data_IF_031667681557
#
_entry.id   IF_031667681557
#
_cell.length_a   1.000
_cell.length_b   1.000
_cell.length_c   1.000
_cell.angle_alpha   90.00
_cell.angle_beta   90.00
_cell.angle_gamma   90.00
#
_symmetry.space_group_name_H-M   'P 1'
#
loop_
_entity.id
_entity.type
_entity.pdbx_description
1 polymer ?
#
# COMPACT_ATOMS: atom_id res chain seq x y z
N UNK A 1 5.09 -6.31 5.68
CA UNK A 1 4.14 -7.79 5.42
C UNK A 1 2.32 -6.99 4.87
N UNK A 2 1.74 -6.13 5.60
CA UNK A 2 0.54 -6.50 4.72
C UNK A 2 0.14 -5.02 3.65
N UNK A 3 1.20 -4.52 2.85
CA UNK A 3 1.43 -4.04 1.82
C UNK A 3 1.80 -4.92 0.77
N UNK A 4 2.38 -5.71 0.70
CA UNK A 4 2.59 -7.04 -0.39
C UNK A 4 1.85 -8.16 -0.85
N UNK A 5 0.75 -8.12 0.66
CA UNK A 5 -0.20 -9.35 0.23
C UNK A 5 -1.35 -8.92 -0.17
N UNK A 6 -1.35 -7.29 -0.76
CA UNK A 6 -2.23 -6.63 -1.58
C UNK A 6 -2.06 -6.48 -3.44
N UNK A 7 -0.56 -6.78 -3.41
CA UNK A 7 0.20 -6.79 -5.07
C UNK A 7 -0.73 -8.04 -5.81
N UNK A 8 -1.04 -7.87 -6.61
CA UNK A 8 -0.88 -8.48 -7.85
C UNK A 8 -0.18 -8.29 -8.97
N UNK A 9 0.83 -9.39 -9.39
CA UNK A 9 1.88 -9.29 -10.36
C UNK A 9 1.13 -9.39 -11.48
N UNK A 10 0.15 -10.05 -12.08
CA UNK A 10 -1.17 -9.82 -12.92
C UNK A 10 -1.21 -8.71 -13.88
N UNK A 11 -1.17 -7.41 -12.55
CA UNK A 11 -2.04 -6.07 -13.04
C UNK A 11 -0.42 -5.21 -13.29
N UNK A 12 -0.84 -3.91 -13.63
CA UNK A 12 0.37 -2.63 -13.97
C UNK A 12 0.23 -1.83 -13.82
N UNK A 13 0.37 -0.77 -13.33
CA UNK A 13 0.15 0.70 -13.05
C UNK A 13 -1.23 0.95 -12.52
N UNK A 14 -1.84 0.20 -11.51
CA UNK A 14 -1.36 -0.12 -10.21
C UNK A 14 -1.05 -1.38 -10.56
N UNK A 15 -0.24 -2.42 -10.21
CA UNK A 15 0.13 -4.02 -9.65
C UNK A 15 -0.35 -4.12 -8.10
N UNK A 16 -1.68 -3.73 -8.29
CA UNK A 16 -3.03 -4.22 -7.18
C UNK A 16 -4.02 -4.98 -7.39
N UNK A 17 -4.59 -5.76 -6.64
CA UNK A 17 -6.02 -6.65 -6.64
C UNK A 17 -7.16 -5.73 -6.74
N UNK A 18 -8.22 -6.03 -7.89
CA UNK A 18 -8.91 -4.94 -8.42
C UNK A 18 -9.84 -4.48 -7.28
N UNK A 19 -10.04 -5.49 -6.18
CA UNK A 19 -10.41 -5.05 -4.81
C UNK A 19 -9.81 -3.67 -4.05
N UNK A 20 -8.90 -3.59 -4.39
CA UNK A 20 -7.77 -2.01 -3.86
C UNK A 20 -7.62 -0.76 -5.03
N UNK A 21 -8.57 -1.62 -5.98
CA UNK A 21 -8.32 -0.06 -7.13
C UNK A 21 -9.75 -0.37 -7.77
N UNK A 22 -10.69 -0.18 -7.25
CA UNK A 22 -12.29 -0.27 -7.44
C UNK A 22 -12.89 0.79 -7.47
N UNK A 23 -12.31 2.31 -7.34
CA UNK A 23 -13.00 3.84 -7.02
C UNK A 23 -13.31 3.91 -8.79
N UNK A 24 -14.62 4.45 -8.93
CA UNK A 24 -15.06 5.04 -10.10
C UNK A 24 -14.49 6.37 -10.68
N UNK A 25 -13.52 7.15 -9.69
CA UNK A 25 -12.49 8.33 -10.27
C UNK A 25 -13.24 9.08 -9.39
N UNK A 26 -12.20 10.17 -9.43
CA UNK A 26 -12.25 11.73 -8.28
C UNK A 26 -13.89 12.06 -8.06
N UNK A 27 -14.39 11.94 -9.66
CA UNK A 27 -15.88 12.79 -9.62
C UNK A 27 -17.19 11.74 -8.97
N UNK A 28 -17.05 10.41 -8.47
CA UNK A 28 -17.81 9.60 -8.04
C UNK A 28 -17.75 9.24 -6.63
N UNK A 29 -18.83 9.86 -6.22
CA UNK A 29 -18.98 9.53 -4.04
C UNK A 29 -19.23 7.42 -4.01
N UNK A 30 -17.94 7.30 -3.23
CA UNK A 30 -18.33 5.90 -2.46
C UNK A 30 -18.19 6.27 -1.07
N UNK A 31 -18.46 4.77 -0.06
CA UNK A 31 -18.07 5.09 0.37
C UNK A 31 -16.72 4.48 0.93
N UNK A 32 -16.19 4.47 2.25
CA UNK A 32 -14.50 4.42 2.23
C UNK A 32 -14.53 3.16 2.33
N UNK A 33 -15.62 1.71 2.67
CA UNK A 33 -15.86 0.80 2.75
C UNK A 33 -16.02 0.00 1.88
N UNK A 34 -16.82 0.68 0.58
CA UNK A 34 -17.06 -0.08 -0.89
C UNK A 34 -15.87 0.46 -1.92
N UNK A 35 -15.04 1.23 -1.74
CA UNK A 35 -14.68 2.29 -2.59
C UNK A 35 -12.84 1.84 -2.20
N UNK A 36 -11.84 1.89 -2.89
CA UNK A 36 -10.46 1.62 -2.68
C UNK A 36 -9.30 2.19 -4.08
N UNK A 37 -8.77 3.18 -3.47
CA UNK A 37 -8.00 4.06 -4.26
C UNK A 37 -6.40 3.57 -4.59
N UNK A 38 -5.65 3.17 -5.12
CA UNK A 38 -4.16 2.90 -5.13
C UNK A 38 -3.52 3.66 -5.98
N UNK A 39 -2.83 4.78 -5.96
CA UNK A 39 -2.00 5.23 -7.00
C UNK A 39 -0.92 4.16 -6.92
N UNK A 40 -0.65 4.29 -8.72
CA UNK A 40 0.51 3.76 -9.26
C UNK A 40 2.03 4.38 -8.73
N UNK A 41 2.42 3.85 -7.25
CA UNK A 41 3.42 4.40 -6.92
C UNK A 41 4.38 3.79 -5.62
N UNK A 42 5.16 4.26 -4.87
CA UNK A 42 6.21 3.87 -3.93
C UNK A 42 5.23 3.97 -2.47
N UNK A 43 4.95 3.32 -1.55
CA UNK A 43 4.26 2.94 -0.78
C UNK A 43 4.74 2.74 0.80
N UNK A 44 5.26 3.28 1.60
CA UNK A 44 6.27 3.25 2.64
C UNK A 44 5.25 2.02 3.55
N UNK A 45 6.33 0.91 4.07
CA UNK A 45 6.14 -0.13 5.13
C UNK A 45 6.20 -0.06 6.37
N UNK A 46 5.39 0.01 7.50
CA UNK A 46 5.77 0.41 8.75
C UNK A 46 7.06 -0.51 9.39
N UNK A 47 7.52 -0.92 8.06
CA UNK A 47 9.08 -2.11 8.88
C UNK A 47 10.16 -1.45 8.24
N UNK A 48 11.14 -1.12 9.58
CA UNK A 48 12.21 -0.71 9.22
C UNK A 48 13.45 -1.38 8.68
N UNK A 49 14.19 -1.06 8.28
CA UNK A 49 15.34 -2.11 7.65
C UNK A 49 16.29 -2.37 8.70
N UNK A 50 16.58 -3.29 9.32
CA UNK A 50 17.38 -4.32 9.97
C UNK A 50 18.56 -4.10 10.26
N UNK A 51 19.08 -3.50 9.28
CA UNK A 51 20.73 -3.02 9.01
C UNK A 51 20.88 -1.88 9.10
N UNK A 52 19.71 -0.64 8.96
CA UNK A 52 19.60 0.75 9.16
C UNK A 52 18.52 0.95 9.53
N UNK A 53 17.94 1.10 10.77
CA UNK A 53 16.72 0.94 11.16
C UNK A 53 16.15 2.42 11.78
N UNK A 54 17.24 3.62 11.91
CA UNK A 54 17.20 4.68 11.74
C UNK A 54 16.89 5.67 10.76
N UNK A 55 17.75 5.32 9.56
CA UNK A 55 17.56 5.77 8.39
C UNK A 55 16.85 5.12 6.77
N UNK A 56 16.59 4.36 7.42
CA UNK A 56 16.08 2.84 5.94
C UNK A 56 14.46 2.42 6.69
N UNK A 57 13.64 2.61 5.70
CA UNK A 57 12.16 1.27 5.65
C UNK A 57 11.96 1.03 4.77
N UNK A 58 11.06 -0.10 4.74
CA UNK A 58 10.98 -0.84 3.46
C UNK A 58 9.77 -0.39 3.00
N UNK A 59 9.61 -0.30 1.48
CA UNK A 59 8.49 0.22 0.76
C UNK A 59 8.01 -0.89 -0.13
N UNK A 60 6.58 -0.81 -0.71
CA UNK A 60 6.39 -1.45 -1.75
C UNK A 60 5.84 -0.35 -3.18
N UNK A 61 6.69 -0.50 -4.26
CA UNK A 61 6.06 -0.23 -5.49
C UNK A 61 4.79 -0.65 -5.48
N UNK A 62 3.50 -0.10 -6.00
CA UNK A 62 2.56 -0.64 -6.49
C UNK A 62 2.05 -0.25 -8.22
N UNK A 63 3.85 0.45 -8.67
CA UNK A 63 3.61 0.52 -10.30
C UNK A 63 3.96 -0.72 -10.77
N UNK A 64 4.86 -1.77 -10.07
CA UNK A 64 5.21 -3.15 -10.79
C UNK A 64 5.21 -4.09 -9.79
N UNK A 65 4.18 -3.86 -8.31
CA UNK A 65 4.76 -5.09 -6.83
C UNK A 65 6.39 -5.40 -6.44
N UNK A 66 7.16 -4.46 -6.96
CA UNK A 66 8.44 -4.21 -6.69
C UNK A 66 8.48 -3.88 -5.29
N UNK A 67 9.58 -4.73 -3.90
CA UNK A 67 9.36 -3.99 -2.87
C UNK A 67 10.80 -3.87 -2.36
N UNK A 68 11.67 -3.19 -1.84
CA UNK A 68 13.12 -2.65 -1.81
C UNK A 68 13.02 -1.68 -0.06
N UNK A 69 13.96 -1.21 0.37
CA UNK A 69 14.26 -0.17 1.07
C UNK A 69 14.93 1.06 0.50
N UNK A 70 14.28 2.12 1.40
CA UNK A 70 14.79 3.38 1.47
C UNK A 70 14.59 4.52 2.47
N UNK A 71 15.50 5.37 1.76
CA UNK A 71 15.89 6.57 2.94
C UNK A 71 14.36 7.09 3.74
N UNK A 72 14.30 6.82 4.62
CA UNK A 72 13.19 7.81 5.87
C UNK A 72 12.67 9.24 5.82
N UNK A 73 13.78 9.49 4.84
CA UNK A 73 13.81 11.13 4.62
C UNK A 73 12.99 11.34 2.96
N UNK A 74 12.62 10.16 1.66
CA UNK A 74 11.98 10.75 0.89
C UNK A 74 10.50 10.61 0.95
N UNK A 75 10.11 11.12 -0.17
CA UNK A 75 8.30 11.31 0.03
C UNK A 75 7.76 10.32 -0.71
N UNK A 76 7.59 8.81 0.24
CA UNK A 76 6.20 8.15 -0.21
C UNK A 76 4.75 7.60 0.02
N UNK A 77 4.17 7.49 -0.59
CA UNK A 77 2.79 7.05 0.08
C UNK A 77 2.53 6.32 0.68
N UNK A 78 1.23 6.81 1.87
CA UNK A 78 0.76 5.91 3.05
C UNK A 78 -0.57 5.60 2.46
N UNK A 79 -0.41 4.01 3.29
CA UNK A 79 -1.93 3.43 3.27
C UNK A 79 -2.48 3.05 4.94
N UNK A 80 -3.01 3.31 5.39
CA UNK A 80 -3.66 2.33 6.17
C UNK A 80 -4.46 1.33 6.17
N UNK A 81 -3.96 0.56 7.18
CA UNK A 81 -4.68 -1.11 7.03
C UNK A 81 -5.55 -1.17 8.25
N UNK A 82 -6.72 -1.58 7.49
CA UNK A 82 -8.11 -1.99 9.17
C UNK A 82 -7.44 -3.02 9.41
N UNK A 83 -7.19 -3.06 10.49
CA UNK A 83 -6.93 -3.71 11.47
C UNK A 83 -8.23 -4.82 12.14
N UNK A 84 -8.35 -5.99 11.51
CA UNK A 84 -9.42 -7.07 11.72
C UNK A 84 -10.44 -6.62 13.69
N UNK A 85 -11.51 -5.94 13.91
CA UNK A 85 -11.66 -6.06 15.27
C UNK A 85 -12.21 -7.22 15.37
N UNK A 86 -11.60 -8.17 15.98
CA UNK A 86 -12.26 -9.36 16.28
C UNK A 86 -13.12 -9.02 17.53
N UNK A 87 -14.62 -9.30 17.35
CA UNK A 87 -15.54 -9.38 18.19
C UNK A 87 -15.21 -10.12 19.94
N UNK A 88 -15.21 -9.04 20.14
CA UNK A 88 -14.76 -9.97 21.94
C UNK A 88 -15.26 -11.01 22.27
N UNK A 89 -14.71 -11.67 23.11
CA UNK A 89 -15.23 -13.18 23.45
C UNK A 89 -16.24 -12.54 24.92
#
# INVERSE_FOLDING_TARGET
KELHSIVDFGTFQPAVDPAFNNNPGLLATCHVDECSLTASGAYWSSTSDASSPLLRAWFVSFADGFSDFASKALFFFVRAVRGGCLPGG
#
